data_IF_521429361856
#
_entry.id   IF_521429361856
#
_cell.length_a   1.000
_cell.length_b   1.000
_cell.length_c   1.000
_cell.angle_alpha   90.00
_cell.angle_beta   90.00
_cell.angle_gamma   90.00
#
_symmetry.space_group_name_H-M   'P 1'
#
loop_
_entity.id
_entity.type
_entity.pdbx_description
1 polymer ?
#
# COMPACT_ATOMS: atom_id res chain seq x y z
N UNK A 1 33.31 -13.73 -48.57
CA UNK A 1 32.98 -15.05 -48.34
C UNK A 1 31.53 -15.19 -48.22
N UNK A 2 30.99 -15.90 -49.04
CA UNK A 2 29.77 -16.56 -49.79
C UNK A 2 28.79 -16.89 -48.75
N UNK A 3 27.73 -16.67 -48.29
CA UNK A 3 26.89 -17.72 -47.21
C UNK A 3 25.39 -17.78 -48.01
N UNK A 4 25.68 -19.38 -48.09
CA UNK A 4 24.44 -20.03 -48.98
C UNK A 4 23.28 -20.14 -48.05
N UNK A 5 22.05 -19.64 -48.91
CA UNK A 5 20.39 -20.02 -48.50
C UNK A 5 20.18 -21.26 -48.29
N UNK A 6 20.17 -21.31 -46.91
CA UNK A 6 19.15 -23.28 -46.41
C UNK A 6 18.02 -22.47 -46.84
N UNK A 7 16.96 -23.06 -47.64
CA UNK A 7 15.42 -23.33 -47.46
C UNK A 7 15.39 -24.15 -46.53
N UNK A 8 14.35 -23.60 -45.55
CA UNK A 8 14.00 -24.48 -44.83
C UNK A 8 12.09 -24.36 -44.75
N UNK A 9 12.04 -25.54 -45.23
CA UNK A 9 10.17 -25.93 -45.64
C UNK A 9 9.35 -25.70 -44.08
N UNK A 10 8.47 -24.44 -44.67
CA UNK A 10 7.40 -24.90 -43.41
C UNK A 10 6.14 -25.79 -43.25
N UNK A 11 6.15 -26.37 -42.13
CA UNK A 11 5.66 -26.69 -41.86
C UNK A 11 4.03 -26.60 -41.26
N UNK A 12 2.72 -26.47 -41.91
CA UNK A 12 2.13 -25.17 -41.52
C UNK A 12 0.99 -26.25 -40.59
N UNK A 13 0.93 -26.16 -39.15
CA UNK A 13 0.21 -26.55 -37.92
C UNK A 13 -0.82 -25.16 -37.33
N UNK A 14 -2.13 -25.96 -38.11
CA UNK A 14 -3.03 -25.16 -37.79
C UNK A 14 -3.56 -24.93 -36.39
N UNK A 15 -3.26 -24.72 -35.69
CA UNK A 15 -3.81 -24.62 -34.32
C UNK A 15 -5.03 -23.18 -34.26
N UNK A 16 -6.11 -24.02 -33.94
CA UNK A 16 -7.74 -23.14 -33.82
C UNK A 16 -7.24 -22.22 -33.02
N UNK A 17 -7.55 -21.12 -33.29
CA UNK A 17 -7.86 -20.21 -32.31
C UNK A 17 -8.76 -18.93 -32.18
N UNK A 18 -9.86 -19.71 -31.45
CA UNK A 18 -11.03 -18.86 -30.77
C UNK A 18 -10.73 -17.42 -30.07
N UNK A 19 -11.23 -16.15 -31.18
CA UNK A 19 -10.89 -14.83 -31.04
C UNK A 19 -11.79 -14.72 -29.28
N UNK A 20 -11.17 -14.70 -28.04
CA UNK A 20 -11.35 -14.17 -26.89
C UNK A 20 -11.51 -12.80 -26.90
N UNK A 21 -12.56 -12.01 -27.37
CA UNK A 21 -12.81 -10.62 -26.71
C UNK A 21 -12.54 -10.00 -25.74
N UNK A 22 -11.02 -9.99 -25.13
CA UNK A 22 -10.55 -8.85 -24.30
C UNK A 22 -11.42 -7.26 -24.27
N UNK A 23 -12.66 -7.55 -23.40
CA UNK A 23 -13.18 -6.29 -23.51
C UNK A 23 -12.20 -5.09 -22.25
N UNK A 24 -12.09 -4.09 -23.29
CA UNK A 24 -11.49 -3.03 -22.43
C UNK A 24 -12.16 -2.54 -21.68
N UNK A 25 -12.26 -2.10 -20.40
CA UNK A 25 -13.23 -0.71 -19.70
C UNK A 25 -11.83 -0.53 -18.92
N UNK A 26 -12.15 0.93 -19.13
CA UNK A 26 -11.65 1.99 -18.56
C UNK A 26 -11.01 1.61 -17.17
N UNK A 27 -10.64 2.26 -16.18
CA UNK A 27 -10.19 2.03 -15.30
C UNK A 27 -10.94 3.16 -14.22
N UNK A 28 -10.95 4.07 -15.23
CA UNK A 28 -11.80 5.74 -14.72
C UNK A 28 -13.08 5.79 -15.51
N UNK A 29 -14.43 5.13 -15.13
CA UNK A 29 -15.86 5.77 -15.93
C UNK A 29 -16.03 6.36 -14.60
N UNK A 30 -16.30 7.25 -14.46
CA UNK A 30 -16.91 8.55 -13.77
C UNK A 30 -18.62 8.42 -13.89
N UNK A 31 -19.55 7.57 -13.17
CA UNK A 31 -21.06 8.34 -13.06
C UNK A 31 -21.43 8.24 -11.49
N UNK A 32 -21.65 9.67 -12.03
CA UNK A 32 -22.17 9.83 -10.44
C UNK A 32 -23.62 9.26 -10.70
N UNK A 33 -23.81 8.75 -9.72
CA UNK A 33 -25.59 7.83 -8.85
C UNK A 33 -25.39 8.12 -7.82
N UNK A 34 -25.65 8.73 -7.13
CA UNK A 34 -26.36 8.69 -5.69
C UNK A 34 -27.24 7.88 -4.84
N UNK A 35 -26.63 6.82 -4.96
CA UNK A 35 -27.49 5.79 -3.21
C UNK A 35 -26.26 5.60 -2.43
N UNK A 36 -26.98 5.89 -1.37
CA UNK A 36 -26.88 5.32 0.05
C UNK A 36 -26.37 3.92 0.20
N UNK A 37 -25.14 3.52 -0.14
CA UNK A 37 -24.75 2.12 0.07
C UNK A 37 -23.28 2.23 0.49
N UNK A 38 -23.22 2.44 2.22
CA UNK A 38 -21.69 2.43 2.55
C UNK A 38 -21.39 0.81 2.30
N UNK A 39 -21.09 0.48 1.35
CA UNK A 39 -20.37 -0.51 0.98
C UNK A 39 -18.74 -0.43 1.58
N UNK A 40 -19.07 -1.06 3.27
CA UNK A 40 -17.48 -1.42 3.85
C UNK A 40 -16.48 -1.66 2.98
N UNK A 41 -15.72 -1.17 2.69
CA UNK A 41 -14.56 -1.08 2.03
C UNK A 41 -14.04 -2.44 2.22
N UNK A 42 -14.49 -2.95 0.86
CA UNK A 42 -14.08 -4.84 0.81
C UNK A 42 -12.71 -5.04 1.41
N UNK A 43 -12.85 -5.55 3.15
CA UNK A 43 -12.49 -5.75 3.89
C UNK A 43 -11.21 -6.79 2.99
N UNK A 44 -9.78 -6.79 2.94
CA UNK A 44 -9.36 -7.39 1.81
C UNK A 44 -9.18 -9.06 2.53
N UNK A 45 -9.74 -9.79 1.40
CA UNK A 45 -10.35 -11.08 1.66
C UNK A 45 -8.38 -11.67 1.85
N UNK A 46 -7.13 -11.46 1.60
CA UNK A 46 -6.13 -11.91 1.72
C UNK A 46 -5.90 -11.94 2.93
N UNK A 47 -5.85 -12.83 4.11
CA UNK A 47 -5.14 -12.45 5.31
C UNK A 47 -3.85 -13.58 4.86
N UNK A 48 -2.75 -12.59 4.92
CA UNK A 48 -0.98 -12.84 4.98
C UNK A 48 -0.94 -13.99 6.50
N UNK A 49 -0.99 -14.92 5.74
CA UNK A 49 -0.65 -16.06 7.49
C UNK A 49 1.29 -15.81 6.95
N UNK A 50 1.89 -14.85 8.04
CA UNK A 50 3.18 -15.23 7.82
C UNK A 50 3.51 -16.07 9.27
N UNK A 51 4.47 -16.93 8.88
CA UNK A 51 4.73 -17.88 10.23
C UNK A 51 6.51 -17.23 10.39
N UNK A 52 6.58 -17.08 11.82
CA UNK A 52 7.84 -16.24 11.82
C UNK A 52 8.78 -17.83 12.98
N UNK A 53 7.92 -18.82 12.56
CA UNK A 53 8.41 -19.73 14.13
C UNK A 53 9.68 -20.74 13.01
N UNK A 54 9.39 -21.01 11.98
CA UNK A 54 10.31 -21.48 11.09
C UNK A 54 11.63 -20.68 10.70
N UNK A 55 12.12 -21.45 11.76
CA UNK A 55 14.21 -21.29 11.56
C UNK A 55 14.91 -20.25 10.47
N UNK A 56 14.46 -19.90 9.56
CA UNK A 56 15.44 -18.84 9.10
C UNK A 56 14.82 -17.67 9.55
N UNK A 57 16.09 -17.60 10.12
CA UNK A 57 15.89 -16.49 11.40
C UNK A 57 15.78 -15.02 10.65
N UNK A 58 14.33 -14.99 10.77
CA UNK A 58 13.88 -12.90 10.46
C UNK A 58 14.88 -12.15 11.09
N UNK A 59 15.19 -12.74 12.41
CA UNK A 59 16.37 -11.46 13.01
C UNK A 59 17.86 -12.36 13.32
N UNK A 60 18.52 -12.04 12.71
CA UNK A 60 20.51 -12.65 13.19
C UNK A 60 20.51 -11.73 14.52
N UNK A 61 20.55 -12.75 15.13
CA UNK A 61 21.74 -12.57 17.03
C UNK A 61 21.94 -10.86 17.00
N UNK A 62 22.42 -10.28 16.05
CA UNK A 62 23.19 -9.21 16.28
C UNK A 62 22.14 -7.49 15.44
N UNK A 63 20.96 -7.44 15.43
CA UNK A 63 21.16 -6.16 14.92
C UNK A 63 20.39 -4.85 16.42
N UNK A 64 20.47 -3.63 15.63
CA UNK A 64 19.90 -2.84 16.83
C UNK A 64 18.56 -3.21 17.32
N UNK A 65 18.46 -2.72 18.62
CA UNK A 65 16.78 -3.02 18.73
C UNK A 65 16.31 -1.56 18.05
N UNK A 66 14.84 -1.63 17.51
CA UNK A 66 14.09 -1.09 17.28
C UNK A 66 13.49 -0.10 18.42
N UNK A 67 13.97 1.50 17.97
CA UNK A 67 13.65 2.35 19.64
C UNK A 67 12.05 2.93 19.51
N UNK A 68 11.31 2.63 18.38
CA UNK A 68 10.34 3.31 18.37
C UNK A 68 9.69 3.59 17.08
N UNK A 69 8.21 3.72 16.73
CA UNK A 69 7.69 4.37 15.31
C UNK A 69 7.14 5.67 16.27
N UNK A 70 6.90 6.84 14.71
CA UNK A 70 6.44 7.85 15.29
C UNK A 70 6.16 8.70 14.07
N UNK A 71 6.05 10.09 14.16
CA UNK A 71 5.71 11.10 13.50
C UNK A 71 6.65 11.88 13.20
N UNK A 72 6.05 13.45 12.25
CA UNK A 72 7.13 14.54 12.36
C UNK A 72 6.01 15.36 13.17
N UNK A 73 6.37 16.66 13.76
CA UNK A 73 5.67 17.45 14.29
C UNK A 73 6.07 18.88 13.80
N UNK A 74 6.06 19.20 12.23
CA UNK A 74 5.64 20.42 11.51
C UNK A 74 5.02 21.67 11.67
N UNK A 75 5.36 22.67 11.48
CA UNK A 75 4.30 23.76 11.28
C UNK A 75 2.86 23.49 10.51
N UNK A 76 2.71 22.83 10.04
CA UNK A 76 1.47 22.15 9.13
C UNK A 76 0.69 21.37 10.37
N UNK A 77 1.53 20.54 10.63
CA UNK A 77 0.40 19.71 11.35
C UNK A 77 0.28 20.46 12.88
N UNK A 78 1.14 20.91 13.03
CA UNK A 78 0.43 22.09 14.46
C UNK A 78 -0.62 22.93 13.94
N UNK A 79 -0.91 23.31 12.62
CA UNK A 79 -1.77 24.25 12.22
C UNK A 79 -2.87 23.49 12.35
N UNK A 80 -3.14 22.33 11.57
CA UNK A 80 -4.00 21.42 11.30
C UNK A 80 -4.07 21.06 12.93
N UNK A 81 -3.65 20.62 13.40
CA UNK A 81 -4.29 20.41 14.84
C UNK A 81 -4.93 21.12 15.95
N UNK A 82 -4.09 22.62 15.45
CA UNK A 82 -5.20 23.28 16.40
C UNK A 82 -6.06 24.20 15.80
N UNK A 83 -6.57 23.85 14.47
CA UNK A 83 -8.07 23.93 13.29
C UNK A 83 -8.55 23.17 14.21
N UNK A 84 -8.63 22.26 14.57
CA UNK A 84 -9.39 21.02 15.10
C UNK A 84 -10.28 21.92 16.81
N UNK A 85 -11.68 21.27 16.79
CA UNK A 85 -11.60 21.60 17.94
C UNK A 85 -11.60 20.55 19.73
N UNK A 86 -11.60 20.63 20.61
CA UNK A 86 -11.63 19.80 21.57
C UNK A 86 -11.39 18.44 21.35
N UNK A 87 -12.97 17.61 21.34
CA UNK A 87 -13.05 16.49 21.08
C UNK A 87 -12.09 15.78 19.48
N UNK A 88 -11.50 16.61 18.36
CA UNK A 88 -11.27 16.26 17.28
C UNK A 88 -9.36 15.96 18.39
N UNK A 89 -9.04 17.31 19.06
CA UNK A 89 -7.58 16.90 19.27
C UNK A 89 -7.50 15.76 20.24
N UNK A 90 -8.66 15.25 21.06
CA UNK A 90 -8.24 14.23 21.88
C UNK A 90 -8.31 13.29 21.14
N UNK A 91 -9.08 13.14 20.03
CA UNK A 91 -9.32 11.67 19.48
C UNK A 91 -7.74 12.12 18.30
N UNK A 92 -7.03 12.67 17.73
CA UNK A 92 -6.08 12.76 17.37
C UNK A 92 -5.00 12.26 18.32
N UNK A 93 -5.10 12.61 19.59
CA UNK A 93 -3.79 12.33 20.70
C UNK A 93 -4.24 10.69 20.81
N UNK A 94 -5.33 10.33 20.99
CA UNK A 94 -5.87 8.92 21.54
C UNK A 94 -5.08 8.14 20.30
N UNK A 95 -5.49 8.47 19.16
CA UNK A 95 -5.17 7.48 17.76
C UNK A 95 -4.06 7.54 17.98
N UNK A 96 -3.17 8.76 17.34
CA UNK A 96 -1.89 8.51 17.57
C UNK A 96 -0.84 7.56 18.85
N UNK A 97 -1.17 8.36 19.93
CA UNK A 97 -0.39 7.71 20.80
C UNK A 97 -1.41 7.07 22.72
N UNK A 98 -2.10 7.13 22.03
CA UNK A 98 -3.06 6.49 23.10
C UNK A 98 -2.94 4.94 23.07
N UNK A 99 -3.21 4.42 24.26
CA UNK A 99 -3.36 2.96 24.63
C UNK A 99 -4.22 1.90 23.45
N UNK A 100 -5.27 2.97 22.49
CA UNK A 100 -6.58 1.96 22.08
C UNK A 100 -5.79 2.80 20.33
N UNK A 101 -5.01 3.62 20.80
CA UNK A 101 -4.36 3.73 19.30
C UNK A 101 -2.84 2.98 18.59
N UNK A 102 -2.00 3.70 17.59
CA UNK A 102 -1.32 3.72 17.00
C UNK A 102 0.10 3.81 18.09
N UNK A 103 -0.20 4.00 18.92
CA UNK A 103 1.10 3.64 20.00
C UNK A 103 2.35 3.92 19.62
N UNK A 104 2.32 5.52 19.11
CA UNK A 104 4.08 5.91 18.75
C UNK A 104 4.49 6.49 20.25
N UNK A 105 5.81 6.24 20.17
CA UNK A 105 6.58 6.11 21.38
C UNK A 105 7.84 7.34 20.83
N UNK A 106 7.92 8.02 19.37
CA UNK A 106 8.87 8.64 18.82
C UNK A 106 8.02 9.81 18.30
N UNK A 107 9.07 10.82 18.25
CA UNK A 107 8.36 12.01 17.14
C UNK A 107 9.83 12.95 16.58
N UNK A 108 9.64 13.35 15.76
CA UNK A 108 10.67 14.00 15.20
C UNK A 108 10.14 15.62 15.02
N UNK A 109 11.11 16.24 15.59
CA UNK A 109 10.75 18.24 15.60
C UNK A 109 11.63 18.47 14.85
N UNK A 110 11.37 19.85 13.75
CA UNK A 110 12.60 20.22 13.16
C UNK A 110 12.51 21.49 13.77
N UNK A 111 13.99 22.14 13.68
CA UNK A 111 14.53 23.14 14.14
C UNK A 111 14.35 24.50 13.10
N UNK A 112 14.12 25.27 13.01
CA UNK A 112 13.60 26.73 11.87
C UNK A 112 12.30 26.45 11.15
N UNK A 113 12.00 26.56 10.64
CA UNK A 113 11.24 26.60 9.35
C UNK A 113 11.12 25.21 8.24
N UNK A 114 9.75 24.73 8.37
CA UNK A 114 9.61 23.12 7.80
C UNK A 114 8.36 22.73 8.03
#
# INVERSE_FOLDING_TARGET
WSFSSAEEEEEEVKESHEPQQRRRTSPWSDSSDDDDDVEEYGAPSATIRADFASGDTAFPSSRPPVLGFGGAFTEATALNYFSLNEAGRDAVVELLFGSKGLGYSLGRVHMGSC
#
